data_IF_274660826684
#
_entry.id   IF_274660826684
#
_cell.length_a   1.000
_cell.length_b   1.000
_cell.length_c   1.000
_cell.angle_alpha   90.00
_cell.angle_beta   90.00
_cell.angle_gamma   90.00
#
_symmetry.space_group_name_H-M   'P 1'
#
loop_
_entity.id
_entity.type
_entity.pdbx_description
1 polymer ?
#
# COMPACT_ATOMS: atom_id res chain seq x y z
N UNK A 1 -29.39 2.97 7.41
CA UNK A 1 -28.86 3.86 8.25
C UNK A 1 -29.38 5.34 7.26
N UNK A 2 -29.94 6.39 7.31
CA UNK A 2 -30.75 7.12 7.14
C UNK A 2 -29.46 8.22 6.03
N UNK A 3 -29.79 8.49 4.76
CA UNK A 3 -28.78 9.80 4.24
C UNK A 3 -28.35 10.48 4.76
N UNK A 4 -29.78 11.91 5.69
CA UNK A 4 -29.06 12.05 6.50
C UNK A 4 -27.88 12.30 8.17
N UNK A 5 -28.29 10.79 8.47
CA UNK A 5 -26.96 10.17 9.54
C UNK A 5 -25.58 10.54 8.58
N UNK A 6 -25.45 10.31 7.61
CA UNK A 6 -24.28 10.16 6.92
C UNK A 6 -24.01 11.35 6.33
N UNK A 7 -24.58 12.31 6.17
CA UNK A 7 -24.38 13.70 5.68
C UNK A 7 -23.96 14.52 7.31
N UNK A 8 -24.62 14.74 7.94
CA UNK A 8 -24.10 14.73 9.30
C UNK A 8 -22.67 14.83 10.07
N UNK A 9 -22.60 13.21 9.91
CA UNK A 9 -20.97 12.05 10.30
C UNK A 9 -19.96 12.84 9.22
N UNK A 10 -20.31 13.29 7.87
CA UNK A 10 -19.38 13.78 6.84
C UNK A 10 -18.90 14.73 7.53
N UNK A 11 -20.08 15.64 8.13
CA UNK A 11 -19.61 17.33 7.91
C UNK A 11 -18.98 17.53 9.25
N UNK A 12 -19.53 16.52 10.65
CA UNK A 12 -18.71 16.27 11.51
C UNK A 12 -16.95 16.23 11.86
N UNK A 13 -16.73 15.22 10.61
CA UNK A 13 -15.46 14.30 10.73
C UNK A 13 -14.78 15.76 9.60
N UNK A 14 -15.23 16.49 8.59
CA UNK A 14 -14.63 17.40 7.85
C UNK A 14 -14.40 18.50 9.33
N UNK A 15 -14.60 18.70 10.05
CA UNK A 15 -15.05 19.75 11.53
C UNK A 15 -13.63 19.23 11.82
N UNK A 16 -13.52 18.09 12.35
CA UNK A 16 -12.65 17.42 12.91
C UNK A 16 -10.84 17.51 11.92
N UNK A 17 -11.28 17.23 10.80
CA UNK A 17 -9.73 17.31 10.08
C UNK A 17 -9.94 18.98 9.88
N UNK A 18 -10.86 19.86 10.01
CA UNK A 18 -9.87 21.12 10.02
C UNK A 18 -9.08 21.54 11.43
N UNK A 19 -8.87 20.74 12.35
CA UNK A 19 -8.73 20.90 13.40
C UNK A 19 -6.82 20.50 13.63
N UNK A 20 -6.80 19.90 11.96
CA UNK A 20 -5.58 19.04 11.55
C UNK A 20 -4.27 19.85 10.67
N UNK A 21 -5.35 20.60 9.68
CA UNK A 21 -5.26 21.60 8.60
C UNK A 21 -5.84 22.37 8.63
N UNK A 22 -5.72 23.57 7.40
CA UNK A 22 -6.74 24.29 6.74
C UNK A 22 -7.56 24.03 6.62
N UNK A 23 -8.86 24.56 6.53
CA UNK A 23 -10.45 24.47 6.14
C UNK A 23 -10.44 24.39 4.52
N UNK A 24 -9.50 25.20 4.25
CA UNK A 24 -9.31 25.71 2.91
C UNK A 24 -8.21 24.38 2.24
N UNK A 25 -7.03 23.90 2.76
CA UNK A 25 -6.42 22.56 2.68
C UNK A 25 -7.39 21.32 2.18
N UNK A 26 -8.24 21.51 3.34
CA UNK A 26 -9.13 20.00 3.31
C UNK A 26 -9.93 20.07 2.14
N UNK A 27 -10.96 20.94 2.13
CA UNK A 27 -11.54 21.24 0.86
C UNK A 27 -10.54 20.93 -0.28
N UNK A 28 -9.28 21.29 -0.40
CA UNK A 28 -8.66 21.41 -1.51
C UNK A 28 -8.29 19.64 -2.06
N UNK A 29 -7.89 19.28 -1.19
CA UNK A 29 -8.06 17.66 -1.23
C UNK A 29 -8.52 16.81 -1.51
N UNK A 30 -10.21 17.04 -0.51
CA UNK A 30 -11.40 16.70 -0.91
C UNK A 30 -11.88 17.07 -1.99
N UNK A 31 -11.98 17.86 -3.07
CA UNK A 31 -11.95 18.10 -4.37
C UNK A 31 -11.40 17.30 -5.46
N UNK A 32 -9.91 17.19 -4.92
CA UNK A 32 -8.77 16.53 -5.91
C UNK A 32 -9.22 15.14 -5.96
N UNK A 33 -9.46 14.11 -4.44
CA UNK A 33 -9.83 13.38 -4.53
C UNK A 33 -10.87 12.31 -4.49
N UNK A 34 -12.49 13.58 -4.89
CA UNK A 34 -13.58 13.16 -5.73
C UNK A 34 -13.40 13.48 -7.14
N UNK A 35 -12.69 13.95 -7.57
CA UNK A 35 -12.32 13.83 -9.21
C UNK A 35 -12.00 12.10 -9.84
N UNK A 36 -13.15 12.60 -10.94
CA UNK A 36 -13.05 11.12 -11.68
C UNK A 36 -11.58 10.87 -12.51
N UNK A 37 -11.01 11.53 -12.71
CA UNK A 37 -9.96 11.61 -13.43
C UNK A 37 -8.90 10.80 -13.35
N UNK A 38 -8.43 10.68 -11.78
CA UNK A 38 -7.75 10.06 -11.31
C UNK A 38 -8.29 9.32 -10.04
N UNK A 39 -7.71 7.81 -9.66
CA UNK A 39 -8.22 6.82 -8.71
C UNK A 39 -8.12 7.67 -7.15
N UNK A 40 -8.20 7.62 -5.86
CA UNK A 40 -8.08 8.44 -5.00
C UNK A 40 -6.64 7.84 -4.60
N UNK A 41 -6.53 7.18 -4.52
CA UNK A 41 -5.13 6.54 -3.74
C UNK A 41 -4.55 4.56 -3.66
N UNK A 42 -3.90 4.04 -3.63
CA UNK A 42 -3.13 3.02 -3.69
C UNK A 42 -2.17 3.04 -2.22
N UNK A 43 -2.77 2.47 -1.62
CA UNK A 43 -2.47 2.02 0.08
C UNK A 43 -1.91 0.67 0.05
N UNK A 44 -0.11 0.66 0.25
CA UNK A 44 0.71 -0.80 0.01
C UNK A 44 0.86 -0.66 2.04
N UNK A 45 0.03 -1.73 2.22
CA UNK A 45 0.24 -2.05 3.53
C UNK A 45 1.56 -3.16 3.97
N UNK A 46 2.48 -2.97 4.81
CA UNK A 46 3.12 -3.74 5.37
C UNK A 46 2.69 -5.03 6.14
N UNK A 47 3.41 -6.04 6.15
CA UNK A 47 2.94 -7.11 6.73
C UNK A 47 3.12 -7.17 8.41
N UNK A 48 4.34 -6.41 8.76
CA UNK A 48 4.53 -5.92 10.49
C UNK A 48 3.31 -4.76 10.85
N UNK A 49 2.54 -4.30 9.57
CA UNK A 49 1.57 -3.25 10.42
C UNK A 49 0.34 -4.19 10.80
N UNK A 50 0.23 -5.18 9.93
CA UNK A 50 -1.39 -6.26 10.04
C UNK A 50 -1.17 -6.82 11.37
N UNK A 51 0.14 -7.30 11.71
CA UNK A 51 0.76 -8.30 12.53
C UNK A 51 0.59 -7.23 14.03
N UNK A 52 1.36 -5.79 14.25
CA UNK A 52 1.47 -5.47 15.30
C UNK A 52 0.57 -3.81 15.21
N UNK A 53 -0.19 -3.54 14.28
CA UNK A 53 -0.78 -2.35 14.41
C UNK A 53 -1.88 -2.23 13.78
N UNK A 54 -2.94 -3.24 13.57
CA UNK A 54 -4.00 -3.81 12.87
C UNK A 54 -5.29 -2.46 13.09
N UNK A 55 -5.23 -2.13 14.62
CA UNK A 55 -6.39 -1.51 15.28
C UNK A 55 -6.45 -0.08 14.19
N UNK A 56 -4.96 0.49 14.40
CA UNK A 56 -5.04 1.88 13.90
C UNK A 56 -4.77 1.82 11.89
N UNK A 57 -4.63 0.41 11.71
CA UNK A 57 -5.01 0.32 10.10
C UNK A 57 -6.29 0.46 10.06
N UNK A 58 -6.77 -0.32 10.31
CA UNK A 58 -8.51 -0.67 10.09
C UNK A 58 -9.09 0.67 10.96
N UNK A 59 -9.12 1.55 11.54
CA UNK A 59 -9.82 2.86 11.98
C UNK A 59 -9.48 3.63 10.96
N UNK A 60 -8.13 4.52 10.38
CA UNK A 60 -8.25 5.02 9.84
C UNK A 60 -8.67 4.41 8.24
N UNK A 61 -8.56 3.24 7.65
CA UNK A 61 -9.33 3.05 6.67
C UNK A 61 -10.88 3.11 6.80
N UNK A 62 -11.32 2.72 7.79
CA UNK A 62 -12.65 3.22 7.93
C UNK A 62 -13.51 4.32 7.91
N UNK A 63 -12.38 5.59 8.60
CA UNK A 63 -12.53 6.97 8.37
C UNK A 63 -12.51 7.45 7.23
N UNK A 64 -11.64 6.79 6.04
CA UNK A 64 -11.70 7.00 4.83
C UNK A 64 -12.75 6.50 3.81
N UNK A 65 -13.53 5.75 4.31
CA UNK A 65 -14.74 5.21 4.16
C UNK A 65 -15.82 5.69 4.14
N UNK A 66 -16.19 6.62 5.77
CA UNK A 66 -16.67 7.18 6.20
C UNK A 66 -17.02 8.47 5.35
N UNK A 67 -15.78 8.76 5.11
CA UNK A 67 -16.07 10.23 4.04
C UNK A 67 -15.63 10.02 2.17
N UNK A 68 -16.35 8.66 2.65
CA UNK A 68 -16.19 8.63 1.10
C UNK A 68 -15.10 8.40 -0.20
N UNK A 69 -14.12 8.50 0.20
CA UNK A 69 -12.81 8.01 -0.09
C UNK A 69 -12.34 6.36 -0.11
N UNK A 70 -12.61 5.35 -1.12
CA UNK A 70 -12.20 4.23 -1.12
C UNK A 70 -10.85 3.84 -1.74
N UNK A 71 -10.09 3.73 -0.89
CA UNK A 71 -8.21 3.48 -1.21
C UNK A 71 -8.82 1.87 -1.76
N UNK A 72 -7.68 1.57 -2.78
CA UNK A 72 -7.17 0.36 -3.11
C UNK A 72 -5.85 -0.29 -2.27
N UNK A 73 -6.17 -1.36 -1.72
CA UNK A 73 -5.13 -1.71 -0.59
C UNK A 73 -4.50 -3.21 -1.10
N UNK A 74 -2.94 -3.00 -1.27
CA UNK A 74 -2.50 -4.19 -1.43
C UNK A 74 -1.74 -4.21 -0.53
N UNK A 75 -1.79 -5.85 0.31
CA UNK A 75 -1.30 -6.03 1.86
C UNK A 75 0.16 -6.71 1.40
N UNK A 76 1.37 -6.85 2.31
CA UNK A 76 2.29 -7.76 2.48
C UNK A 76 1.91 -8.70 3.63
N UNK A 77 2.52 -9.87 3.93
CA UNK A 77 2.05 -10.59 4.76
C UNK A 77 3.45 -11.83 5.49
N UNK A 78 4.78 -10.79 5.10
CA UNK A 78 6.15 -11.38 4.97
C UNK A 78 6.00 -12.08 6.79
N UNK A 79 6.53 -11.22 7.97
CA UNK A 79 6.61 -12.18 9.33
C UNK A 79 5.72 -12.87 9.56
N UNK A 80 4.47 -12.91 8.70
CA UNK A 80 3.50 -14.03 9.18
C UNK A 80 4.17 -15.55 8.51
N UNK A 81 4.08 -15.44 7.21
CA UNK A 81 4.82 -15.81 6.18
C UNK A 81 6.28 -16.40 6.97
N UNK A 82 7.27 -16.05 7.22
CA UNK A 82 8.52 -16.39 7.71
C UNK A 82 7.99 -17.30 8.64
N UNK A 83 7.00 -16.41 9.94
CA UNK A 83 7.08 -17.69 10.84
C UNK A 83 6.09 -19.39 10.78
N UNK A 84 5.80 -19.34 9.42
CA UNK A 84 4.47 -20.39 9.55
C UNK A 84 5.70 -21.17 8.41
N UNK A 85 6.15 -20.84 8.01
CA UNK A 85 7.71 -21.70 7.56
C UNK A 85 8.28 -22.10 8.64
N UNK A 86 8.84 -21.12 9.48
CA UNK A 86 9.39 -22.08 10.73
C UNK A 86 9.02 -22.67 11.77
N UNK A 87 7.63 -22.25 11.74
CA UNK A 87 6.52 -23.67 12.71
C UNK A 87 6.67 -24.74 11.87
N UNK A 88 6.78 -24.87 10.63
CA UNK A 88 6.86 -26.16 9.52
C UNK A 88 8.14 -26.91 9.41
N UNK A 89 9.29 -25.74 9.74
CA UNK A 89 10.35 -26.59 9.63
C UNK A 89 11.00 -26.40 8.39
N UNK A 90 9.96 -25.41 7.47
CA UNK A 90 11.11 -24.99 5.67
C UNK A 90 11.96 -23.93 5.87
N UNK A 91 12.83 -24.49 5.49
CA UNK A 91 14.13 -23.58 5.19
C UNK A 91 13.70 -22.67 4.09
N UNK A 92 13.94 -21.01 4.35
CA UNK A 92 14.02 -20.18 3.65
C UNK A 92 15.59 -19.03 3.22
N UNK A 93 15.42 -18.68 2.30
CA UNK A 93 16.13 -17.72 1.75
C UNK A 93 15.63 -16.40 0.84
N UNK A 94 16.70 -15.20 0.78
CA UNK A 94 16.50 -14.16 -0.32
C UNK A 94 17.37 -14.07 -1.15
N UNK A 95 16.69 -13.73 -2.25
CA UNK A 95 17.52 -13.44 -3.11
C UNK A 95 17.01 -11.76 -3.84
N UNK A 96 17.80 -10.97 -3.67
CA UNK A 96 17.45 -9.54 -4.01
C UNK A 96 16.82 -8.83 -3.05
N UNK A 97 15.94 -9.45 -2.09
CA UNK A 97 15.27 -9.17 -1.14
C UNK A 97 13.45 -9.57 -1.56
N UNK A 98 13.72 -10.91 -2.71
CA UNK A 98 12.72 -11.49 -3.15
C UNK A 98 12.77 -12.69 -2.87
N UNK A 99 11.38 -13.52 -2.00
CA UNK A 99 11.80 -15.00 -0.97
C UNK A 99 12.53 -15.88 -2.15
N UNK A 100 13.06 -16.54 -2.14
CA UNK A 100 13.00 -18.23 -2.83
C UNK A 100 11.91 -18.96 -2.63
N UNK A 101 11.32 -19.78 -3.27
CA UNK A 101 9.85 -20.04 -3.31
C UNK A 101 9.98 -21.00 -3.92
N UNK A 102 9.78 -22.44 -3.08
CA UNK A 102 10.11 -23.73 -3.34
C UNK A 102 8.51 -24.02 -3.59
N UNK A 103 8.05 -24.94 -3.67
CA UNK A 103 6.49 -25.34 -3.86
C UNK A 103 6.06 -25.57 -2.60
N UNK A 104 6.53 -25.95 -1.91
CA UNK A 104 6.55 -26.09 -0.01
C UNK A 104 6.02 -25.13 0.12
N UNK A 105 7.08 -24.03 0.35
CA UNK A 105 6.58 -22.53 0.48
C UNK A 105 5.95 -21.92 -0.25
N UNK A 106 5.32 -21.92 -1.44
CA UNK A 106 4.31 -21.21 -2.07
C UNK A 106 2.98 -21.87 -1.82
N UNK A 107 3.19 -22.87 -1.89
CA UNK A 107 1.68 -23.50 -0.90
C UNK A 107 1.38 -22.79 0.94
N UNK A 108 2.53 -23.01 1.26
CA UNK A 108 1.81 -21.73 2.67
C UNK A 108 1.86 -20.32 2.99
N UNK A 109 2.73 -19.86 1.16
CA UNK A 109 2.60 -18.20 1.21
C UNK A 109 1.01 -18.32 0.52
N UNK A 110 0.57 -18.83 0.02
CA UNK A 110 -0.59 -18.74 -0.23
C UNK A 110 -2.05 -18.88 0.73
N UNK A 111 -1.83 -19.54 2.09
CA UNK A 111 -2.65 -20.03 2.59
C UNK A 111 -2.41 -18.57 3.59
N UNK A 112 -1.05 -18.38 4.10
CA UNK A 112 -0.66 -17.21 4.92
C UNK A 112 -0.94 -15.57 4.06
N UNK A 113 -0.91 -15.51 3.10
CA UNK A 113 -1.45 -14.77 2.25
C UNK A 113 -3.18 -14.57 2.40
N UNK A 114 -4.22 -15.39 1.95
CA UNK A 114 -5.30 -15.66 2.07
C UNK A 114 -5.85 -15.43 3.01
N UNK A 115 -5.52 -15.85 4.45
CA UNK A 115 -5.76 -15.83 5.95
C UNK A 115 -5.49 -14.58 6.17
N UNK A 116 -4.42 -13.77 6.09
CA UNK A 116 -4.17 -12.09 6.39
C UNK A 116 -5.20 -11.42 5.50
N UNK A 117 -5.27 -11.54 3.85
CA UNK A 117 -6.06 -11.28 3.14
C UNK A 117 -8.23 -10.61 4.04
N UNK A 118 -8.42 -11.95 4.48
CA UNK A 118 -10.03 -11.98 5.12
C UNK A 118 -9.72 -11.63 6.87
N UNK A 119 -8.55 -11.46 7.32
CA UNK A 119 -8.51 -10.63 8.58
C UNK A 119 -8.43 -9.25 8.51
N UNK A 120 -8.09 -8.64 7.36
CA UNK A 120 -8.36 -7.43 7.11
C UNK A 120 -9.45 -6.97 6.51
N UNK A 121 -10.10 -7.83 5.84
CA UNK A 121 -11.59 -7.73 5.13
C UNK A 121 -12.59 -8.23 6.42
N UNK A 122 -12.26 -8.89 7.13
CA UNK A 122 -13.12 -9.43 8.46
C UNK A 122 -13.11 -7.67 8.79
N UNK A 123 -11.85 -7.50 9.36
CA UNK A 123 -12.01 -6.39 10.53
C UNK A 123 -12.75 -4.98 9.82
N UNK A 124 -12.42 -4.67 8.43
CA UNK A 124 -13.08 -3.69 8.08
C UNK A 124 -14.76 -3.79 8.46
N UNK A 125 -15.13 -4.73 7.36
CA UNK A 125 -16.60 -5.08 7.81
C UNK A 125 -17.16 -4.84 9.14
N UNK A 126 -16.28 -5.74 10.61
CA UNK A 126 -16.79 -5.47 11.87
C UNK A 126 -16.87 -4.40 12.21
N UNK A 127 -16.33 -2.89 11.38
CA UNK A 127 -16.20 -1.76 11.52
C UNK A 127 -17.16 -0.64 10.76
N UNK A 128 -17.94 -1.40 10.07
CA UNK A 128 -19.05 -1.10 8.71
C UNK A 128 -18.35 -1.02 7.89
N UNK A 129 -17.36 -0.91 7.12
CA UNK A 129 -17.09 -0.42 5.92
C UNK A 129 -17.18 -1.76 4.78
N UNK A 130 -17.45 -1.29 4.00
CA UNK A 130 -17.45 -2.24 3.18
C UNK A 130 -16.24 -3.28 2.41
N UNK A 131 -15.89 -4.23 2.09
CA UNK A 131 -14.39 -4.65 1.46
C UNK A 131 -14.61 -6.16 0.84
N UNK A 132 -14.05 -5.91 0.06
CA UNK A 132 -13.86 -7.56 -0.79
C UNK A 132 -12.36 -7.70 -0.71
N UNK A 133 -12.06 -9.20 -0.46
CA UNK A 133 -10.85 -9.81 -0.70
C UNK A 133 -10.28 -9.99 -2.11
N UNK A 134 -9.17 -10.03 -2.70
CA UNK A 134 -8.60 -10.59 -3.95
C UNK A 134 -7.08 -11.26 -3.56
N UNK A 135 -7.60 -12.75 -3.79
CA UNK A 135 -6.28 -13.57 -3.21
C UNK A 135 -5.61 -14.30 -4.90
N UNK A 136 -6.41 -13.58 -6.18
CA UNK A 136 -6.57 -14.98 -7.19
C UNK A 136 -7.11 -13.14 -8.44
N UNK A 137 -7.00 -13.62 -9.34
CA UNK A 137 -7.27 -12.88 -10.47
C UNK A 137 -7.45 -11.52 -10.59
N UNK A 138 -5.95 -10.92 -9.94
CA UNK A 138 -5.41 -9.70 -10.22
C UNK A 138 -3.84 -9.41 -11.23
N UNK A 139 -3.45 -10.49 -10.93
CA UNK A 139 -2.40 -10.43 -11.42
C UNK A 139 -1.72 -11.82 -12.44
N UNK A 140 -2.05 -11.41 -13.80
CA UNK A 140 -1.39 -11.95 -14.67
C UNK A 140 0.15 -12.29 -14.61
N UNK A 141 0.81 -13.39 -14.38
CA UNK A 141 2.12 -13.46 -14.52
C UNK A 141 3.02 -14.37 -14.90
N UNK A 142 4.09 -14.51 -15.37
CA UNK A 142 5.44 -15.15 -15.99
C UNK A 142 5.91 -15.86 -14.57
N UNK A 143 6.49 -16.54 -14.50
CA UNK A 143 8.16 -16.82 -13.31
C UNK A 143 8.96 -16.45 -13.62
N UNK A 144 9.26 -15.77 -12.57
CA UNK A 144 10.42 -14.91 -12.76
C UNK A 144 11.82 -15.49 -13.14
N UNK A 145 13.28 -15.39 -12.25
CA UNK A 145 13.99 -16.06 -12.88
C UNK A 145 14.00 -17.84 -11.89
N UNK A 146 14.15 -18.73 -12.25
CA UNK A 146 15.14 -20.00 -12.38
C UNK A 146 14.94 -20.22 -10.19
N UNK A 147 15.93 -19.49 -10.46
CA UNK A 147 16.72 -19.63 -8.90
C UNK A 147 15.77 -19.01 -7.95
N UNK A 148 14.74 -18.32 -8.35
CA UNK A 148 13.74 -17.76 -7.05
C UNK A 148 12.44 -18.75 -6.93
N UNK A 149 12.43 -19.84 -7.81
CA UNK A 149 11.70 -20.58 -8.09
C UNK A 149 10.25 -20.44 -8.34
N UNK A 150 9.17 -20.83 -7.62
CA UNK A 150 7.42 -20.15 -7.78
C UNK A 150 7.32 -18.75 -7.52
N UNK A 151 8.07 -17.46 -7.71
CA UNK A 151 8.04 -16.39 -8.01
C UNK A 151 7.55 -15.58 -9.13
N UNK A 152 6.74 -14.80 -9.23
CA UNK A 152 6.43 -14.02 -10.55
C UNK A 152 6.49 -12.74 -11.04
N UNK A 153 7.19 -12.51 -11.84
CA UNK A 153 6.34 -11.26 -12.64
C UNK A 153 5.58 -10.76 -13.28
N UNK A 154 4.67 -9.73 -12.85
CA UNK A 154 3.26 -9.26 -13.35
C UNK A 154 3.86 -8.96 -14.97
N UNK A 155 2.37 -9.39 -15.92
CA UNK A 155 2.55 -8.78 -17.14
C UNK A 155 1.48 -8.32 -16.98
N UNK A 156 0.11 -8.54 -16.79
CA UNK A 156 -0.73 -7.80 -16.73
C UNK A 156 -1.56 -7.50 -15.33
N UNK A 157 -2.62 -6.79 -15.03
CA UNK A 157 -3.43 -6.17 -13.68
C UNK A 157 -4.74 -6.48 -14.49
N UNK A 158 -5.79 -7.25 -13.72
CA UNK A 158 -7.03 -6.82 -13.94
C UNK A 158 -7.63 -5.55 -13.11
N UNK A 159 -7.58 -4.62 -13.67
CA UNK A 159 -7.98 -3.28 -13.26
C UNK A 159 -9.65 -3.31 -13.45
N UNK A 160 -10.06 -3.81 -14.29
CA UNK A 160 -11.68 -3.81 -14.70
C UNK A 160 -12.08 -4.36 -13.09
N UNK A 161 -11.71 -5.39 -12.70
CA UNK A 161 -11.93 -6.11 -11.81
C UNK A 161 -11.48 -5.17 -10.34
N UNK A 162 -10.95 -4.48 -9.98
CA UNK A 162 -10.54 -3.53 -9.00
C UNK A 162 -11.73 -2.75 -9.11
N UNK A 163 -11.80 -1.86 -10.34
CA UNK A 163 -12.31 -0.46 -10.74
C UNK A 163 -14.40 -1.22 -10.39
N UNK A 164 -14.60 -2.14 -10.77
CA UNK A 164 -16.19 -2.69 -10.48
C UNK A 164 -16.14 -2.81 -8.67
N UNK A 165 -15.23 -3.39 -7.99
CA UNK A 165 -15.57 -3.51 -6.78
C UNK A 165 -15.10 -1.87 -5.90
N UNK A 166 -14.80 -0.92 -6.90
CA UNK A 166 -14.63 0.80 -6.33
C UNK A 166 -16.19 0.77 -6.46
N UNK A 167 -16.40 0.88 -7.85
CA UNK A 167 -17.82 1.48 -8.50
C UNK A 167 -19.15 0.83 -7.24
N UNK A 168 -19.37 -0.75 -7.36
CA UNK A 168 -19.89 -1.18 -6.05
C UNK A 168 -19.74 -0.86 -4.79
N UNK A 169 -18.92 0.07 -4.34
CA UNK A 169 -18.80 0.97 -2.78
C UNK A 169 -17.85 0.40 -2.07
N UNK A 170 -17.12 -0.69 -2.40
CA UNK A 170 -16.48 -1.46 -1.43
C UNK A 170 -14.72 -0.96 -1.96
N UNK A 171 -14.03 -1.56 -0.64
CA UNK A 171 -12.81 -1.15 -0.29
C UNK A 171 -12.29 -2.39 -1.03
N UNK A 172 -11.53 -2.32 -2.11
CA UNK A 172 -10.67 -3.49 -2.54
C UNK A 172 -9.42 -3.59 -1.67
N UNK A 173 -9.47 -5.06 -1.59
CA UNK A 173 -8.00 -5.55 -0.57
C UNK A 173 -7.21 -7.03 -0.91
N UNK A 174 -6.11 -6.49 -1.49
CA UNK A 174 -5.58 -6.85 -2.86
C UNK A 174 -3.98 -8.14 -1.83
N UNK A 175 -4.46 -9.64 -2.12
CA UNK A 175 -3.18 -9.96 -2.06
C UNK A 175 -2.07 -10.05 -3.08
N UNK A 176 -0.55 -10.23 -2.89
CA UNK A 176 0.05 -10.13 -3.66
C UNK A 176 0.76 -11.13 -4.47
N UNK A 177 -0.61 -11.95 -4.98
CA UNK A 177 -0.57 -13.49 -5.20
C UNK A 177 -0.60 -13.71 -6.81
N UNK A 178 0.08 -14.27 -7.89
CA UNK A 178 -0.17 -13.93 -9.33
C UNK A 178 -0.21 -15.18 -9.68
N UNK A 179 -0.70 -15.33 -11.37
CA UNK A 179 -1.17 -16.44 -11.37
C UNK A 179 -0.94 -16.58 -12.80
N UNK A 180 -0.33 -17.82 -12.91
CA UNK A 180 0.48 -18.45 -14.68
C UNK A 180 -0.30 -19.85 -15.08
N UNK A 181 -0.99 -19.72 -15.74
CA UNK A 181 -1.77 -20.87 -16.21
C UNK A 181 -2.79 -21.42 -14.84
N UNK A 182 -2.16 -22.66 -14.47
CA UNK A 182 -2.92 -23.45 -12.97
C UNK A 182 -2.35 -23.00 -12.44
N UNK A 183 -0.99 -22.39 -12.20
CA UNK A 183 -0.01 -22.60 -10.82
C UNK A 183 -0.58 -20.47 -10.04
N UNK A 184 -0.34 -20.97 -8.50
CA UNK A 184 0.21 -19.83 -7.83
C UNK A 184 1.55 -19.49 -7.97
N UNK A 185 2.24 -18.00 -8.12
CA UNK A 185 3.15 -17.45 -7.52
C UNK A 185 3.11 -16.65 -6.53
N UNK A 186 4.26 -16.58 -6.01
CA UNK A 186 4.63 -15.68 -4.91
C UNK A 186 5.08 -14.45 -5.60
N UNK A 187 4.36 -12.89 -5.33
CA UNK A 187 5.32 -11.66 -5.84
C UNK A 187 5.40 -11.06 -4.54
N UNK A 188 6.63 -10.15 -4.44
CA UNK A 188 6.97 -9.34 -3.99
C UNK A 188 6.43 -7.97 -3.97
N UNK A 189 5.32 -7.87 -2.33
CA UNK A 189 4.43 -7.20 -2.38
C UNK A 189 4.52 -5.72 -2.66
N UNK A 190 5.81 -5.23 -2.83
CA UNK A 190 6.33 -3.60 -3.55
C UNK A 190 6.21 -3.85 -4.45
N UNK A 191 6.94 -5.00 -5.61
CA UNK A 191 6.70 -5.45 -6.84
C UNK A 191 5.06 -5.12 -7.49
N UNK A 192 4.20 -5.61 -6.60
CA UNK A 192 2.90 -5.97 -6.95
C UNK A 192 2.02 -4.38 -6.82
N UNK A 193 2.47 -3.57 -5.62
CA UNK A 193 2.22 -2.38 -5.49
C UNK A 193 2.69 -1.44 -7.33
N UNK A 194 3.90 -1.61 -7.28
CA UNK A 194 4.48 -0.69 -8.87
C UNK A 194 3.30 -0.93 -9.64
N UNK A 195 3.55 -2.56 -10.26
CA UNK A 195 2.33 -2.71 -11.07
C UNK A 195 1.10 -2.66 -10.91
N UNK A 196 0.53 -2.63 -9.78
CA UNK A 196 -0.89 -1.91 -9.36
C UNK A 196 -1.27 -0.90 -10.30
N UNK A 197 -0.61 0.22 -9.26
CA UNK A 197 -0.31 1.44 -9.41
C UNK A 197 -0.32 1.92 -11.09
N UNK A 198 0.76 1.20 -11.29
CA UNK A 198 1.07 1.86 -13.37
C UNK A 198 -0.27 1.80 -13.80
N UNK A 199 -1.07 0.83 -13.61
CA UNK A 199 -2.56 0.45 -14.02
C UNK A 199 -3.65 1.23 -13.35
N UNK A 200 -3.84 1.15 -12.40
CA UNK A 200 -4.50 2.14 -11.36
C UNK A 200 -4.11 3.93 -11.92
N UNK A 201 -2.95 4.19 -11.75
CA UNK A 201 -3.01 5.57 -11.93
C UNK A 201 -3.59 6.31 -10.99
N UNK A 202 -3.09 6.06 -9.61
CA UNK A 202 -4.10 6.19 -8.47
C UNK A 202 -2.89 8.13 -8.19
N UNK A 203 -3.88 9.07 -7.69
CA UNK A 203 -3.28 10.39 -7.43
C UNK A 203 -2.14 10.71 -5.97
N UNK A 204 -2.63 9.44 -5.23
CA UNK A 204 -1.45 9.28 -3.72
C UNK A 204 -1.17 7.88 -3.87
N UNK A 205 -0.10 7.41 -3.88
CA UNK A 205 0.04 5.98 -3.26
C UNK A 205 1.30 6.11 -2.00
N UNK A 206 0.55 5.38 -1.20
CA UNK A 206 0.88 5.36 0.30
C UNK A 206 1.57 3.99 0.92
N UNK A 207 2.70 3.98 1.06
CA UNK A 207 3.17 2.71 1.92
C UNK A 207 3.29 3.29 3.67
N UNK A 208 2.33 1.90 3.89
CA UNK A 208 2.71 2.11 5.42
C UNK A 208 3.21 1.33 6.12
N UNK A 209 4.30 1.80 7.42
CA UNK A 209 5.32 0.62 7.70
C UNK A 209 5.00 0.89 9.49
N UNK A 210 5.76 0.14 10.60
CA UNK A 210 5.94 0.45 11.51
C UNK A 210 6.61 1.59 11.90
N UNK A 211 7.82 1.76 10.83
CA UNK A 211 9.19 2.65 11.17
C UNK A 211 7.95 4.29 10.71
N UNK A 212 7.47 3.96 10.02
CA UNK A 212 6.82 5.38 9.78
C UNK A 212 7.39 6.86 8.93
N UNK A 213 8.60 6.81 7.92
CA UNK A 213 9.08 7.29 7.37
C UNK A 213 10.36 6.61 7.14
N UNK A 214 11.28 7.74 6.71
CA UNK A 214 12.72 7.41 6.45
C UNK A 214 13.53 8.59 7.25
N UNK A 215 14.47 7.80 8.03
CA UNK A 215 14.63 8.51 9.13
C UNK A 215 16.54 9.14 8.55
N UNK A 216 16.85 9.59 8.94
CA UNK A 216 18.69 10.23 8.62
C UNK A 216 19.59 9.32 9.26
N UNK A 217 20.75 10.02 9.87
CA UNK A 217 21.69 8.87 10.20
C UNK A 217 21.64 9.51 11.83
N UNK A 218 20.92 10.50 12.12
CA UNK A 218 20.79 11.34 13.37
C UNK A 218 19.47 11.05 14.04
N UNK A 219 18.67 9.52 13.50
CA UNK A 219 17.46 9.26 13.86
C UNK A 219 16.51 10.18 14.29
N UNK A 220 16.54 11.53 12.91
CA UNK A 220 15.62 12.30 12.47
C UNK A 220 14.84 11.80 11.18
N UNK A 221 13.35 12.60 11.42
CA UNK A 221 12.38 12.27 10.23
C UNK A 221 12.88 13.13 8.89
N UNK A 222 13.03 12.66 7.63
CA UNK A 222 12.97 13.12 6.54
C UNK A 222 11.85 13.39 6.20
N UNK A 223 11.04 15.09 6.24
CA UNK A 223 9.83 14.87 5.97
C UNK A 223 9.45 14.91 4.73
N UNK A 224 10.65 15.75 3.59
CA UNK A 224 10.67 15.73 2.35
C UNK A 224 11.53 15.19 1.73
N UNK A 225 11.66 14.18 0.61
CA UNK A 225 12.25 14.39 -0.42
C UNK A 225 11.48 14.56 -1.95
N UNK A 226 12.95 15.44 -3.05
CA UNK A 226 13.29 15.45 -4.13
C UNK A 226 13.65 14.47 -4.89
N UNK A 227 13.00 13.70 -5.35
CA UNK A 227 13.84 12.28 -6.54
C UNK A 227 15.13 12.77 -7.31
N UNK A 228 15.07 14.19 -7.61
CA UNK A 228 15.98 14.89 -9.15
C UNK A 228 16.98 14.96 -8.02
N UNK A 229 16.66 15.68 -7.35
CA UNK A 229 17.80 16.63 -6.63
C UNK A 229 18.28 15.94 -5.69
N UNK A 230 17.92 14.92 -4.71
CA UNK A 230 18.23 13.92 -3.79
C UNK A 230 18.21 12.56 -3.63
N UNK A 231 17.78 12.13 -4.51
CA UNK A 231 17.89 10.52 -4.74
C UNK A 231 19.68 9.93 -4.86
N UNK A 232 20.31 10.53 -5.96
CA UNK A 232 21.69 10.25 -5.92
C UNK A 232 22.69 10.24 -4.76
N UNK A 233 22.50 11.20 -3.96
CA UNK A 233 22.87 11.75 -2.24
C UNK A 233 22.49 10.43 -1.09
N UNK A 234 20.87 10.27 -1.67
CA UNK A 234 20.19 9.40 -0.17
C UNK A 234 21.02 8.18 -0.55
N UNK A 235 20.85 7.59 -2.24
CA UNK A 235 21.90 6.55 -2.18
C UNK A 235 22.93 6.09 -1.92
N UNK A 236 23.63 7.03 -2.10
CA UNK A 236 25.34 7.29 -1.70
C UNK A 236 25.54 6.91 0.20
N UNK A 237 24.35 7.27 0.85
CA UNK A 237 24.14 7.12 2.20
C UNK A 237 24.44 5.83 3.02
N UNK A 238 25.31 5.48 4.04
CA UNK A 238 25.49 4.42 4.35
C UNK A 238 24.85 3.86 5.23
N UNK A 239 24.32 5.27 6.39
CA UNK A 239 22.82 4.57 6.93
C UNK A 239 21.76 4.53 6.33
N UNK A 240 21.72 4.51 5.24
CA UNK A 240 20.41 3.87 4.17
C UNK A 240 20.46 2.65 4.08
N UNK A 241 19.81 1.25 4.78
CA UNK A 241 19.97 -0.13 5.24
C UNK A 241 19.51 -0.62 3.15
N UNK A 242 20.30 -1.48 3.19
CA UNK A 242 19.47 -2.29 1.38
C UNK A 242 18.43 -2.26 1.30
N UNK A 243 17.27 -2.71 2.40
CA UNK A 243 15.75 -2.87 2.27
C UNK A 243 15.34 -1.08 2.26
N UNK A 244 15.76 -0.20 2.55
CA UNK A 244 15.18 0.95 2.21
C UNK A 244 15.75 1.70 0.83
N UNK A 245 16.93 1.24 0.83
CA UNK A 245 17.47 0.94 -1.01
C UNK A 245 17.14 1.03 -1.79
N UNK A 246 16.64 -0.21 -1.55
CA UNK A 246 15.53 -0.76 -2.85
C UNK A 246 13.47 0.10 -2.89
N UNK A 247 13.23 0.18 -1.71
CA UNK A 247 12.20 0.87 -1.50
C UNK A 247 12.35 2.30 -2.34
N UNK A 248 13.52 2.85 -1.93
CA UNK A 248 13.34 4.51 -2.70
C UNK A 248 13.74 4.29 -4.17
N UNK A 249 14.42 3.10 -5.06
CA UNK A 249 14.29 2.56 -5.92
C UNK A 249 12.90 2.44 -6.67
N UNK A 250 12.09 0.88 -6.26
CA UNK A 250 10.83 1.20 -6.85
C UNK A 250 9.75 2.47 -6.51
N UNK A 251 10.28 3.28 -5.47
CA UNK A 251 9.12 4.68 -5.47
C UNK A 251 9.97 5.21 -6.27
N UNK A 252 11.22 5.27 -6.83
CA UNK A 252 11.46 6.16 -8.29
C UNK A 252 11.23 5.89 -9.19
N UNK A 253 11.02 4.23 -9.73
CA UNK A 253 10.58 3.62 -10.76
C UNK A 253 9.20 4.19 -10.65
N UNK A 254 7.82 3.90 -9.56
CA UNK A 254 6.86 4.14 -10.00
C UNK A 254 6.39 5.67 -10.11
N UNK A 255 6.98 6.67 -9.56
CA UNK A 255 6.71 8.16 -9.72
C UNK A 255 7.04 8.16 -11.40
N UNK A 256 8.42 7.64 -11.76
CA UNK A 256 8.34 8.10 -13.27
C UNK A 256 7.58 7.33 -14.36
N UNK A 257 6.62 6.28 -13.68
CA UNK A 257 5.04 6.61 -15.06
C UNK A 257 3.83 6.94 -14.35
N UNK A 258 3.75 7.47 -12.98
CA UNK A 258 2.95 8.51 -12.19
C UNK A 258 2.48 10.10 -12.89
N UNK A 259 1.87 10.79 -13.24
CA UNK A 259 1.41 11.90 -13.31
C UNK A 259 2.55 12.86 -12.28
N UNK A 260 3.29 13.72 -12.98
CA UNK A 260 4.25 14.51 -12.01
C UNK A 260 3.46 15.55 -10.70
N UNK A 261 1.85 15.14 -10.71
CA UNK A 261 1.08 15.78 -9.46
C UNK A 261 0.78 14.65 -8.21
N UNK A 262 1.47 13.53 -9.12
CA UNK A 262 1.11 12.19 -7.88
C UNK A 262 2.57 12.02 -7.01
N UNK A 263 2.12 11.61 -5.98
CA UNK A 263 3.18 11.48 -4.50
C UNK A 263 2.77 10.50 -4.40
N UNK A 264 4.38 10.15 -3.45
CA UNK A 264 4.49 8.73 -2.70
C UNK A 264 4.81 9.02 -1.19
N UNK A 265 3.90 8.59 -0.35
CA UNK A 265 4.31 8.74 1.14
C UNK A 265 4.75 7.50 1.89
N UNK A 266 5.55 7.50 2.66
CA UNK A 266 6.02 6.27 3.83
C UNK A 266 5.48 6.91 5.26
N UNK A 267 4.25 6.28 5.95
CA UNK A 267 3.68 6.90 7.22
C UNK A 267 3.45 5.36 8.03
N UNK A 268 2.97 5.59 8.73
CA UNK A 268 2.57 5.12 10.03
C UNK A 268 0.82 5.09 9.76
N UNK A 269 -0.09 4.15 10.48
CA UNK A 269 -1.71 4.00 9.93
C UNK A 269 -2.43 5.10 10.83
N UNK A 270 -1.97 5.45 11.99
CA UNK A 270 -2.57 6.29 12.78
C UNK A 270 -2.37 7.69 12.44
N UNK A 271 -1.32 8.32 11.41
CA UNK A 271 -0.84 9.38 10.96
C UNK A 271 -1.80 9.23 9.12
N UNK A 272 -2.56 8.48 8.86
CA UNK A 272 -3.24 8.35 7.31
C UNK A 272 -3.74 10.02 6.83
N UNK A 273 -4.58 9.73 8.13
CA UNK A 273 -5.33 11.42 7.56
C UNK A 273 -4.89 12.25 7.33
N UNK A 274 -4.21 12.43 8.36
CA UNK A 274 -3.04 13.65 8.31
C UNK A 274 -2.48 14.10 6.80
N UNK A 275 -1.64 12.54 6.60
CA UNK A 275 -0.61 12.26 5.80
C UNK A 275 -1.83 12.47 4.04
N UNK A 276 -3.16 12.21 4.24
CA UNK A 276 -3.87 12.72 3.15
C UNK A 276 -4.02 13.97 2.84
N UNK A 277 -4.83 14.91 3.99
CA UNK A 277 -5.65 15.86 3.91
C UNK A 277 -4.76 16.69 4.31
N UNK A 278 -2.90 16.73 4.44
CA UNK A 278 -2.47 18.33 4.68
C UNK A 278 -1.18 18.03 3.67
N UNK A 279 -0.66 18.87 3.18
CA UNK A 279 0.38 19.48 2.70
C UNK A 279 1.73 19.08 3.75
N UNK A 280 1.89 18.96 4.43
CA UNK A 280 2.85 18.88 5.68
C UNK A 280 3.03 17.30 6.10
N UNK A 281 1.99 16.44 6.00
CA UNK A 281 2.40 15.42 6.64
C UNK A 281 2.32 14.65 8.10
N UNK A 282 2.87 13.46 7.82
CA UNK A 282 3.53 13.00 9.41
C UNK A 282 4.75 11.99 9.16
N UNK A 283 4.89 11.78 8.01
CA UNK A 283 5.86 10.52 7.39
C UNK A 283 6.64 11.65 6.07
N UNK A 284 7.44 10.20 5.47
CA UNK A 284 7.95 10.90 4.64
C UNK A 284 7.15 11.12 3.15
N UNK A 285 7.45 12.64 2.88
CA UNK A 285 6.66 13.05 1.30
C UNK A 285 7.81 12.54 0.73
N UNK A 286 7.50 11.74 -0.95
CA UNK A 286 8.45 11.81 -1.55
C UNK A 286 7.62 12.39 -2.75
N UNK A 287 8.26 13.44 -3.48
CA UNK A 287 7.83 13.81 -4.95
C UNK A 287 8.95 13.54 -6.56
N UNK A 288 8.59 13.18 -7.62
CA UNK A 288 9.16 13.09 -8.60
C UNK A 288 10.31 14.81 -8.67
N UNK A 289 9.94 15.98 -8.41
CA UNK A 289 10.79 17.00 -8.14
C UNK A 289 10.29 17.92 -9.91
N UNK A 290 11.01 19.28 -9.42
CA UNK A 290 10.92 20.00 -10.54
C UNK A 290 12.87 20.52 -10.08
N UNK A 291 13.25 20.57 -11.66
CA UNK A 291 15.01 21.19 -11.59
C UNK A 291 14.94 22.54 -11.45
#
# INVERSE_FOLDING_TARGET
MNELSNQVIKETILKLLSAIGSEKEINKYIEKFSSTEQRFAVIKVGGSVIQNDIENLISSLVFLDQVGLKPVILHGAGPMLSKALEDQGIDFSFIDGQRVTSRATRDVAQQVFSKTNQQVVDALESKGAKAVGLTSNIFECIQDKPELGFVGTVKGVNEDLVNKILEGGSIPVIAPLGQMDNEVLNINADIATVELVKKINPYKVIFLSDIGGIFNKSDQLIENINLVLEYEDLMAQEWLHSGMKLKLEQIKELLSHLPKTSSVSITKPINLPKELFTDSGSGTLIKHGYK
#
